data_IF_930797018872
#
_entry.id   IF_930797018872
#
_cell.length_a   1.000
_cell.length_b   1.000
_cell.length_c   1.000
_cell.angle_alpha   90.00
_cell.angle_beta   90.00
_cell.angle_gamma   90.00
#
_symmetry.space_group_name_H-M   'P 1'
#
loop_
_entity.id
_entity.type
_entity.pdbx_description
1 polymer ?
#
# COMPACT_ATOMS: atom_id res chain seq x y z
N UNK A 1 29.54 -57.56 -8.26
CA UNK A 1 29.95 -56.24 -9.27
C UNK A 1 28.59 -55.37 -8.70
N UNK A 2 28.43 -54.50 -7.90
CA UNK A 2 27.75 -53.15 -7.78
C UNK A 2 27.65 -52.46 -8.69
N UNK A 3 27.20 -51.97 -10.18
CA UNK A 3 27.07 -50.54 -10.77
C UNK A 3 25.92 -50.23 -10.97
N UNK A 4 25.76 -49.30 -10.09
CA UNK A 4 24.95 -47.62 -10.71
C UNK A 4 23.86 -47.70 -11.79
N UNK A 5 22.59 -47.72 -11.44
CA UNK A 5 21.18 -47.46 -11.67
C UNK A 5 21.96 -46.15 -11.72
N UNK A 6 21.55 -45.64 -13.21
CA UNK A 6 21.49 -44.09 -13.79
C UNK A 6 19.88 -43.84 -13.83
N UNK A 7 19.60 -43.40 -12.58
CA UNK A 7 18.60 -42.90 -12.44
C UNK A 7 18.39 -41.23 -12.61
N UNK A 8 18.70 -40.96 -14.09
CA UNK A 8 18.44 -39.11 -14.39
C UNK A 8 17.23 -38.94 -13.51
N UNK A 9 17.52 -38.07 -12.55
CA UNK A 9 16.48 -37.22 -11.71
C UNK A 9 15.40 -37.26 -13.01
N UNK A 10 14.07 -36.96 -12.70
CA UNK A 10 13.27 -36.13 -13.56
C UNK A 10 13.61 -34.58 -12.67
N UNK A 11 13.65 -33.90 -13.91
CA UNK A 11 13.93 -32.13 -13.76
C UNK A 11 12.36 -31.84 -13.10
N UNK A 12 12.37 -31.74 -11.89
CA UNK A 12 10.70 -31.14 -11.37
C UNK A 12 10.94 -29.45 -11.77
N UNK A 13 10.33 -29.47 -12.52
CA UNK A 13 9.82 -27.98 -12.76
C UNK A 13 9.74 -27.07 -11.06
N UNK A 14 10.33 -26.80 -10.20
CA UNK A 14 9.94 -25.86 -9.38
C UNK A 14 8.41 -25.06 -9.65
N UNK A 15 7.47 -25.88 -8.69
CA UNK A 15 6.11 -24.67 -9.09
C UNK A 15 6.47 -23.41 -8.95
N UNK A 16 6.81 -23.06 -10.07
CA UNK A 16 6.37 -20.95 -10.35
C UNK A 16 5.38 -20.74 -8.96
N UNK A 17 5.74 -20.47 -7.66
CA UNK A 17 4.64 -20.08 -6.68
C UNK A 17 4.09 -18.93 -7.12
N UNK A 18 2.82 -19.14 -8.17
CA UNK A 18 2.52 -17.79 -8.53
C UNK A 18 2.34 -16.74 -7.38
N UNK A 19 2.71 -15.83 -7.42
CA UNK A 19 2.39 -14.58 -6.01
C UNK A 19 1.00 -14.11 -6.31
N UNK A 20 0.03 -15.18 -6.83
CA UNK A 20 -1.89 -14.62 -6.29
C UNK A 20 -1.81 -15.09 -5.02
N UNK A 21 -1.31 -15.63 -3.77
CA UNK A 21 -1.69 -15.58 -3.03
C UNK A 21 -1.65 -14.22 -2.22
N UNK A 22 -0.03 -14.31 -2.62
CA UNK A 22 0.19 -12.67 -2.05
C UNK A 22 -0.57 -11.45 -2.86
N UNK A 23 -0.98 -11.86 -4.15
CA UNK A 23 -1.32 -10.46 -4.72
C UNK A 23 -2.89 -10.53 -4.29
N UNK A 24 -3.60 -11.48 -3.81
CA UNK A 24 -4.85 -11.54 -3.47
C UNK A 24 -4.69 -10.89 -2.20
N UNK A 25 -4.01 -11.38 -1.49
CA UNK A 25 -3.82 -10.86 0.47
C UNK A 25 -3.63 -9.23 0.02
N UNK A 26 -2.68 -8.65 -0.72
CA UNK A 26 -2.92 -7.21 -1.11
C UNK A 26 -3.86 -6.46 -1.45
N UNK A 27 -4.25 -6.89 -2.62
CA UNK A 27 -6.15 -6.45 -3.13
C UNK A 27 -6.97 -6.72 -1.95
N UNK A 28 -7.01 -7.73 -1.15
CA UNK A 28 -7.93 -7.87 0.10
C UNK A 28 -7.50 -6.94 1.21
N UNK A 29 -6.43 -6.52 1.21
CA UNK A 29 -5.90 -5.61 2.54
C UNK A 29 -6.36 -4.10 1.75
N UNK A 30 -6.28 -3.43 0.39
CA UNK A 30 -6.33 -2.67 -0.33
C UNK A 30 -8.12 -2.58 0.21
N UNK A 31 -9.20 -3.22 -0.34
CA UNK A 31 -10.15 -3.50 -0.32
C UNK A 31 -10.80 -3.05 1.16
N UNK A 32 -10.43 -3.86 2.52
CA UNK A 32 -10.49 -4.01 3.66
C UNK A 32 -10.74 -2.32 4.03
N UNK A 33 -9.38 -1.95 3.76
CA UNK A 33 -9.28 -0.51 4.26
C UNK A 33 -10.24 0.43 3.39
N UNK A 34 -10.47 0.29 1.96
CA UNK A 34 -11.63 1.40 1.52
C UNK A 34 -13.01 1.09 2.22
N UNK A 35 -13.66 0.28 2.47
CA UNK A 35 -14.88 -0.05 2.67
C UNK A 35 -15.20 -0.36 3.81
N UNK A 36 -14.72 0.11 4.82
CA UNK A 36 -15.30 -0.42 6.03
C UNK A 36 -15.09 1.26 6.86
N UNK A 37 -16.82 0.97 7.39
CA UNK A 37 -17.06 2.58 7.26
C UNK A 37 -16.41 3.17 8.82
N UNK A 38 -15.41 2.56 9.49
CA UNK A 38 -14.83 3.16 10.62
C UNK A 38 -14.13 4.04 10.15
N UNK A 39 -13.30 3.73 8.21
CA UNK A 39 -12.50 4.73 7.56
C UNK A 39 -12.88 5.11 6.29
N UNK A 40 -14.20 5.58 6.19
CA UNK A 40 -14.70 6.10 5.06
C UNK A 40 -14.44 7.99 5.91
N UNK A 41 -13.52 8.93 4.95
CA UNK A 41 -13.18 9.86 4.89
C UNK A 41 -13.45 10.80 3.94
N UNK A 42 -13.57 11.87 3.84
CA UNK A 42 -13.43 13.13 3.03
C UNK A 42 -12.28 13.63 2.60
N UNK A 43 -10.83 12.64 3.44
CA UNK A 43 -10.02 13.77 3.50
C UNK A 43 -9.18 12.80 2.57
N UNK A 44 -8.33 13.80 1.21
CA UNK A 44 -7.98 13.28 -0.03
C UNK A 44 -6.33 12.05 0.44
N UNK A 45 -5.87 12.95 1.68
CA UNK A 45 -4.62 11.74 1.90
C UNK A 45 -5.31 10.19 2.28
N UNK A 46 -6.39 10.25 2.83
CA UNK A 46 -6.63 8.73 2.81
C UNK A 46 -6.37 7.63 1.72
N UNK A 47 -6.25 6.52 1.66
CA UNK A 47 -6.48 5.71 0.34
C UNK A 47 -5.16 4.79 -0.07
N UNK A 48 -5.25 4.26 -1.20
CA UNK A 48 -4.34 3.66 -1.46
C UNK A 48 -3.48 4.24 -2.99
N UNK A 49 -2.29 4.37 -3.15
CA UNK A 49 -1.42 4.65 -3.88
C UNK A 49 -0.45 4.27 -5.03
N UNK A 50 -0.28 4.36 -5.97
CA UNK A 50 0.68 3.70 -6.85
C UNK A 50 1.55 4.91 -7.41
N UNK A 51 2.76 4.46 -8.17
CA UNK A 51 3.67 5.57 -8.44
C UNK A 51 3.74 5.77 -9.63
N UNK A 52 3.39 6.88 -10.28
CA UNK A 52 3.10 6.90 -11.54
C UNK A 52 4.01 6.75 -12.88
N UNK A 53 5.20 6.42 -12.21
CA UNK A 53 6.18 5.78 -13.25
C UNK A 53 6.81 4.45 -13.46
N UNK A 54 6.09 3.62 -12.68
CA UNK A 54 6.41 2.36 -12.39
C UNK A 54 5.45 1.72 -13.51
N UNK A 55 6.12 1.08 -14.18
CA UNK A 55 5.31 0.38 -15.90
C UNK A 55 3.94 0.08 -15.78
N UNK A 56 2.87 1.03 -16.42
CA UNK A 56 1.21 0.52 -15.97
C UNK A 56 1.54 -1.22 -16.68
N UNK A 57 2.11 -2.07 -15.76
CA UNK A 57 1.72 -4.08 -16.30
C UNK A 57 -0.01 -3.82 -16.06
N UNK A 58 -1.03 -4.09 -16.34
CA UNK A 58 -1.90 -5.01 -16.50
C UNK A 58 -2.60 -5.23 -15.07
N UNK A 59 -3.93 -4.14 -14.73
CA UNK A 59 -4.80 -4.92 -13.95
C UNK A 59 -4.39 -4.96 -12.34
N UNK A 60 -3.53 -5.55 -11.61
CA UNK A 60 -2.92 -6.91 -11.25
C UNK A 60 -1.69 -5.94 -10.37
N UNK A 61 -1.41 -4.48 -10.61
CA UNK A 61 -0.08 -4.43 -9.57
C UNK A 61 -0.42 -3.85 -7.82
N UNK A 62 -0.32 -4.44 -7.14
CA UNK A 62 -0.25 -4.05 -5.89
C UNK A 62 -0.14 -2.08 -5.05
N UNK A 63 -1.23 -1.70 -4.46
CA UNK A 63 -0.60 -0.10 -4.48
C UNK A 63 0.66 -0.02 -3.42
N UNK A 64 1.55 0.76 -4.06
CA UNK A 64 2.68 0.76 -3.70
C UNK A 64 2.48 2.13 -2.03
N UNK A 65 2.03 2.47 -1.69
CA UNK A 65 1.36 2.89 -0.26
C UNK A 65 0.08 2.35 0.02
N UNK A 66 -0.19 1.98 1.14
CA UNK A 66 -1.71 1.79 1.79
C UNK A 66 -1.53 3.15 2.90
N UNK A 67 -2.33 4.19 3.40
CA UNK A 67 -2.36 5.11 3.87
C UNK A 67 -4.16 5.57 4.61
N UNK A 68 -3.92 4.66 6.04
CA UNK A 68 -5.16 5.11 6.80
C UNK A 68 -4.78 6.51 7.81
N UNK A 69 -5.64 7.28 7.76
CA UNK A 69 -5.93 8.19 8.76
C UNK A 69 -6.98 7.91 9.96
N UNK A 70 -7.65 6.99 10.32
CA UNK A 70 -8.68 6.70 10.87
C UNK A 70 -8.90 5.59 11.80
N UNK A 71 -7.54 5.50 12.45
CA UNK A 71 -6.87 4.57 13.40
C UNK A 71 -7.75 3.71 14.11
N UNK A 72 -7.83 2.57 13.43
CA UNK A 72 -8.98 1.55 13.87
C UNK A 72 -8.70 0.53 12.77
N UNK A 73 -7.90 0.08 12.87
CA UNK A 73 -7.65 -1.46 11.95
C UNK A 73 -6.77 -1.86 11.09
N UNK A 74 -5.49 -2.26 10.90
CA UNK A 74 -5.05 -3.06 10.14
C UNK A 74 -5.18 -4.08 10.14
N UNK A 75 -5.46 -4.51 8.99
CA UNK A 75 -6.34 -6.19 8.64
C UNK A 75 -5.25 -6.69 9.77
N UNK A 76 -5.68 -8.82 10.38
CA UNK A 76 -4.73 -8.89 11.15
C UNK A 76 -3.52 -9.57 10.87
N UNK A 77 -3.69 -10.00 9.46
CA UNK A 77 -1.71 -10.00 8.69
C UNK A 77 -0.96 -8.91 9.22
N UNK A 78 -1.14 -7.40 9.23
CA UNK A 78 -0.37 -6.54 9.25
C UNK A 78 -0.52 -5.77 10.97
N UNK A 79 -1.25 -6.63 11.36
CA UNK A 79 -1.30 -6.67 12.93
C UNK A 79 0.12 -7.12 13.94
N UNK A 80 0.52 -7.86 12.94
CA UNK A 80 1.62 -8.86 13.83
C UNK A 80 2.80 -8.49 13.43
N UNK A 81 2.66 -7.46 12.68
CA UNK A 81 4.00 -6.81 11.88
C UNK A 81 4.05 -5.34 12.79
N UNK A 82 3.06 -4.92 13.03
CA UNK A 82 3.19 -3.44 13.69
C UNK A 82 3.23 -3.62 15.34
N UNK A 83 3.10 -4.78 15.89
CA UNK A 83 3.61 -5.22 17.18
C UNK A 83 4.91 -5.37 17.42
N UNK A 84 5.80 -5.94 16.53
CA UNK A 84 7.22 -5.56 16.21
C UNK A 84 8.12 -4.33 16.07
N UNK A 85 7.33 -3.22 15.64
CA UNK A 85 7.33 -2.10 15.33
C UNK A 85 6.99 -0.67 16.06
N UNK A 86 6.02 -1.45 17.27
CA UNK A 86 5.12 -0.31 17.95
C UNK A 86 4.60 0.59 17.53
N UNK A 87 3.51 0.39 16.26
CA UNK A 87 2.93 1.29 15.28
C UNK A 87 1.33 1.33 16.08
N UNK A 88 1.28 2.40 16.71
CA UNK A 88 -0.20 2.79 17.07
C UNK A 88 -1.17 3.11 15.64
N UNK A 89 -2.27 1.59 15.81
CA UNK A 89 -2.86 1.74 14.82
C UNK A 89 -4.42 2.64 15.07
N UNK A 90 -4.56 3.35 16.26
CA UNK A 90 -5.05 4.65 16.17
C UNK A 90 -5.24 5.47 16.41
N UNK A 91 -4.01 6.02 15.35
CA UNK A 91 -3.07 7.37 14.61
C UNK A 91 -3.15 6.76 13.46
N UNK A 92 -2.66 7.99 12.61
CA UNK A 92 -2.54 7.42 11.21
C UNK A 92 -1.37 6.59 10.84
N UNK A 93 -1.38 5.80 9.50
CA UNK A 93 -0.43 4.78 9.56
C UNK A 93 -0.36 4.70 8.03
N UNK A 94 0.88 4.47 7.76
CA UNK A 94 1.29 4.10 6.25
C UNK A 94 1.91 2.51 5.85
N UNK A 95 1.42 1.38 5.01
CA UNK A 95 1.80 0.84 4.45
C UNK A 95 2.51 0.91 3.51
N UNK A 96 4.17 0.53 3.36
CA UNK A 96 5.17 0.29 2.17
C UNK A 96 4.37 -0.96 1.39
N UNK A 97 4.27 -1.19 0.38
CA UNK A 97 4.09 -3.23 0.16
C UNK A 97 5.39 -3.04 -0.86
N UNK A 98 6.91 -2.25 -0.98
CA UNK A 98 8.30 -2.98 -1.23
C UNK A 98 8.76 -3.29 0.06
N UNK A 99 8.39 -2.51 0.80
CA UNK A 99 9.34 -2.69 2.09
C UNK A 99 8.39 -3.88 3.42
N UNK A 100 7.01 -4.06 2.73
CA UNK A 100 6.51 -4.84 3.73
C UNK A 100 6.25 -4.82 4.91
N UNK A 101 5.87 -3.41 5.01
CA UNK A 101 6.52 -2.81 6.40
C UNK A 101 5.40 -1.63 6.37
N UNK A 102 4.88 -1.53 7.92
CA UNK A 102 3.67 -0.01 8.34
C UNK A 102 4.75 0.99 9.07
N UNK A 103 4.52 1.66 9.05
CA UNK A 103 5.27 3.05 9.91
C UNK A 103 3.64 3.91 10.06
N UNK A 104 4.31 4.27 11.21
CA UNK A 104 3.57 5.67 12.23
C UNK A 104 3.21 7.24 11.38
N UNK A 105 2.53 7.53 10.95
CA UNK A 105 1.97 9.32 10.95
C UNK A 105 1.27 10.05 11.48
N UNK A 106 1.46 11.10 11.30
CA UNK A 106 0.89 12.21 11.91
C UNK A 106 0.42 13.20 10.39
N UNK A 107 -0.77 13.80 10.55
CA UNK A 107 -1.39 14.23 9.78
C UNK A 107 -1.06 15.96 10.52
N UNK A 108 -0.61 17.12 9.35
CA UNK A 108 -0.80 18.40 9.12
C UNK A 108 -1.51 18.60 7.87
N UNK A 109 -2.72 19.49 8.26
CA UNK A 109 -3.33 19.86 6.83
C UNK A 109 -3.09 19.24 5.62
N UNK A 110 -2.58 19.23 4.65
CA UNK A 110 -2.87 18.70 3.03
C UNK A 110 -1.54 17.80 3.28
N UNK A 111 -1.04 17.60 4.64
CA UNK A 111 0.22 16.72 4.54
C UNK A 111 0.24 15.46 5.61
N UNK A 112 1.09 14.44 4.73
CA UNK A 112 0.89 13.51 6.35
C UNK A 112 2.92 12.85 6.29
N UNK A 113 3.22 13.23 7.31
CA UNK A 113 4.86 13.00 7.94
C UNK A 113 4.80 11.59 8.50
N UNK A 114 5.37 10.31 7.77
CA UNK A 114 6.30 9.22 8.28
C UNK A 114 7.41 9.25 8.91
N UNK A 115 7.15 8.37 9.85
CA UNK A 115 8.44 8.30 10.77
C UNK A 115 8.34 7.08 10.85
N UNK A 116 10.03 6.59 11.24
CA UNK A 116 10.71 5.05 11.22
C UNK A 116 12.15 5.86 12.90
N UNK A 117 11.05 4.66 14.18
CA UNK A 117 12.39 5.21 15.32
C UNK A 117 12.25 7.11 15.40
N UNK A 118 11.55 7.55 15.57
CA UNK A 118 11.39 8.72 15.50
C UNK A 118 11.67 10.13 14.73
N UNK A 119 12.31 9.17 13.42
CA UNK A 119 13.08 9.77 12.44
C UNK A 119 11.65 10.18 10.98
N UNK A 120 11.83 11.42 10.46
CA UNK A 120 11.15 11.58 9.56
C UNK A 120 11.68 11.12 8.75
N UNK A 121 11.15 10.08 7.88
CA UNK A 121 11.75 9.02 6.34
C UNK A 121 10.37 9.71 5.40
N UNK A 122 9.81 10.30 5.64
CA UNK A 122 8.25 10.57 4.33
C UNK A 122 7.70 11.56 4.78
N UNK A 123 7.14 12.11 3.35
CA UNK A 123 6.13 13.22 3.73
C UNK A 123 5.57 13.11 2.31
N UNK A 124 4.08 12.65 2.28
CA UNK A 124 3.00 13.01 1.63
C UNK A 124 2.39 14.06 1.46
N UNK A 125 2.08 14.69 0.36
CA UNK A 125 1.57 16.24 0.13
C UNK A 125 0.40 16.41 -1.00
N UNK A 126 -0.94 16.54 -0.60
CA UNK A 126 -1.78 16.56 -1.40
C UNK A 126 -1.94 17.83 -2.08
N UNK A 127 -2.18 18.21 -3.47
CA UNK A 127 -3.03 19.98 -3.81
C UNK A 127 -3.85 19.50 -4.57
N UNK A 128 -4.62 20.16 -4.45
CA UNK A 128 -5.66 20.39 -5.97
C UNK A 128 -5.91 22.04 -6.06
N UNK A 129 -6.01 22.34 -7.33
CA UNK A 129 -6.71 23.62 -7.66
C UNK A 129 -8.11 23.64 -7.22
N UNK A 130 -8.72 24.70 -7.03
CA UNK A 130 -10.42 24.96 -7.27
C UNK A 130 -10.32 26.58 -7.82
N UNK A 131 -11.47 26.64 -8.45
CA UNK A 131 -12.46 27.38 -9.67
C UNK A 131 -13.53 27.05 -9.13
N UNK A 132 -13.95 28.03 -8.88
CA UNK A 132 -15.41 28.33 -8.34
C UNK A 132 -15.62 26.62 -7.40
N UNK A 133 -16.92 25.79 -7.46
CA UNK A 133 -17.05 24.78 -6.51
C UNK A 133 -16.27 23.36 -7.27
N UNK A 134 -15.46 23.63 -8.30
CA UNK A 134 -15.02 22.61 -9.27
C UNK A 134 -13.75 22.36 -8.42
N UNK A 135 -13.05 21.44 -8.21
CA UNK A 135 -11.79 20.26 -7.94
C UNK A 135 -11.15 20.13 -8.91
N UNK A 136 -9.92 20.87 -9.90
CA UNK A 136 -8.88 20.08 -10.89
C UNK A 136 -7.74 20.32 -10.46
N UNK A 137 -6.82 19.83 -11.20
CA UNK A 137 -5.44 19.21 -11.37
C UNK A 137 -4.81 19.21 -9.39
N UNK A 138 -5.42 17.60 -9.10
CA UNK A 138 -5.67 17.07 -7.82
C UNK A 138 -4.24 15.96 -8.56
N UNK A 139 -2.72 16.18 -6.84
CA UNK A 139 -1.84 15.80 -7.14
C UNK A 139 -1.33 15.24 -6.11
N UNK A 140 -0.59 14.24 -6.05
CA UNK A 140 0.05 13.59 -4.85
C UNK A 140 0.96 13.17 -4.99
N UNK A 141 2.42 14.10 -4.07
CA UNK A 141 3.57 14.19 -4.68
C UNK A 141 3.92 13.40 -2.68
N UNK A 142 4.81 12.36 -2.96
CA UNK A 142 5.53 11.56 -1.96
C UNK A 142 7.09 11.93 -1.90
N UNK A 143 8.25 12.82 -1.02
CA UNK A 143 9.07 12.65 -0.43
C UNK A 143 8.92 10.69 0.03
N UNK A 144 9.46 9.87 -0.45
CA UNK A 144 10.19 8.92 0.40
C UNK A 144 11.70 8.56 0.49
N UNK A 145 11.88 8.71 1.77
CA UNK A 145 13.42 8.20 1.85
C UNK A 145 14.41 9.32 0.68
N UNK A 146 14.31 9.94 1.07
CA UNK A 146 14.65 11.26 0.02
C UNK A 146 14.80 11.21 -1.48
N UNK A 147 13.47 10.40 -1.97
CA UNK A 147 13.20 10.06 -3.39
C UNK A 147 11.75 10.88 -3.53
N UNK A 148 11.99 11.80 -4.70
CA UNK A 148 10.63 12.19 -4.86
C UNK A 148 10.30 11.59 -6.16
N UNK A 149 8.47 11.52 -5.11
CA UNK A 149 7.52 10.27 -6.34
C UNK A 149 6.19 11.14 -6.36
N UNK A 150 6.18 10.64 -7.99
CA UNK A 150 4.70 11.83 -7.91
C UNK A 150 3.69 10.12 -7.73
N UNK A 151 2.95 10.53 -7.18
CA UNK A 151 1.80 9.41 -7.21
C UNK A 151 0.40 9.84 -7.69
N UNK A 152 -0.04 8.17 -7.53
CA UNK A 152 -1.84 8.32 -8.48
C UNK A 152 -2.52 7.39 -7.34
N UNK A 153 -3.86 8.02 -7.09
CA UNK A 153 -4.64 7.35 -6.28
C UNK A 153 -5.24 6.38 -6.97
N UNK A 154 -5.49 5.19 -6.29
CA UNK A 154 -6.54 4.37 -6.88
C UNK A 154 -7.62 4.61 -6.66
N UNK A 155 -8.80 5.40 -7.66
CA UNK A 155 -9.99 5.38 -7.30
C UNK A 155 -10.57 4.13 -7.41
N UNK A 156 -11.24 3.43 -6.36
CA UNK A 156 -11.94 2.39 -6.23
C UNK A 156 -13.47 2.35 -7.44
N UNK A 157 -12.89 1.75 -8.43
CA UNK A 157 -14.48 1.29 -9.48
C UNK A 157 -15.25 0.90 -8.40
N UNK A 158 -16.71 1.07 -8.13
CA UNK A 158 -17.50 0.27 -7.38
C UNK A 158 -18.10 -1.28 -8.32
N UNK A 159 -17.38 -2.31 -7.77
CA UNK A 159 -17.24 -3.89 -8.64
C UNK A 159 -19.78 -3.54 -8.01
N UNK A 160 -19.78 -3.53 -9.29
CA UNK A 160 -21.26 -3.87 -9.68
C UNK A 160 -21.15 -5.34 -9.71
N UNK A 161 -21.59 -6.24 -8.50
CA UNK A 161 -21.52 -7.14 -8.34
C UNK A 161 -23.48 -7.33 -9.19
N UNK A 162 -23.62 -7.64 -9.64
CA UNK A 162 -24.81 -8.17 -10.47
C UNK A 162 -25.49 -9.25 -10.63
#
# INVERSE_FOLDING_TARGET
MENLTGISAPVRPLPCVVPCKLYFAVAVIIYFVSQTPQYETDDPLHGSYLVENEEEAEIIHPANFVISLTGNGAPSELQQEAQKNSVDFSEPWLYCAKENRIFQAEKEGEKLFIYENDEKIGTLTYSCKRFLWIQYDESYVMNWRGTNLDLVKIMQVPTFVG
#
